data_IF_960623136326
#
_entry.id   IF_960623136326
#
_cell.length_a   1.000
_cell.length_b   1.000
_cell.length_c   1.000
_cell.angle_alpha   90.00
_cell.angle_beta   90.00
_cell.angle_gamma   90.00
#
_symmetry.space_group_name_H-M   'P 1'
#
loop_
_entity.id
_entity.type
_entity.pdbx_description
1 polymer ?
#
# COMPACT_ATOMS: atom_id res chain seq x y z
N UNK A 1 -8.32 -13.11 6.80
CA UNK A 1 -9.60 -12.16 6.47
C UNK A 1 -10.15 -11.95 8.00
N UNK A 2 -10.25 -13.57 9.25
CA UNK A 2 -10.64 -13.15 10.28
C UNK A 2 -10.76 -12.39 11.05
N UNK A 3 -9.57 -11.45 11.09
CA UNK A 3 -8.80 -10.83 12.36
C UNK A 3 -9.88 -8.77 11.32
N UNK A 4 -9.54 -8.90 10.19
CA UNK A 4 -10.13 -7.72 9.27
C UNK A 4 -11.30 -7.87 9.15
N UNK A 5 -12.43 -8.91 9.38
CA UNK A 5 -13.97 -9.17 9.32
C UNK A 5 -13.96 -8.79 10.76
N UNK A 6 -13.50 -8.92 12.05
CA UNK A 6 -14.00 -9.10 13.48
C UNK A 6 -13.72 -7.41 13.84
N UNK A 7 -12.59 -6.63 13.56
CA UNK A 7 -12.36 -5.74 14.12
C UNK A 7 -12.71 -4.12 13.04
N UNK A 8 -13.37 -4.62 11.76
CA UNK A 8 -13.25 -3.29 10.56
C UNK A 8 -12.36 -2.28 10.99
N UNK A 9 -11.76 -2.56 10.43
CA UNK A 9 -10.64 -1.24 10.48
C UNK A 9 -10.83 -0.58 9.71
N UNK A 10 -10.80 1.00 9.58
CA UNK A 10 -11.27 1.69 8.00
C UNK A 10 -9.94 1.71 7.53
N UNK A 11 -8.92 1.17 7.56
CA UNK A 11 -7.70 1.12 6.54
C UNK A 11 -6.68 0.02 7.25
N UNK A 12 -5.87 -0.33 5.97
CA UNK A 12 -5.37 -1.64 6.04
C UNK A 12 -4.25 -1.45 5.89
N UNK A 13 -2.98 -1.85 6.56
CA UNK A 13 -1.05 -1.29 5.69
C UNK A 13 -0.74 -3.06 5.35
N UNK A 14 -0.37 -3.07 4.00
CA UNK A 14 0.20 -4.01 3.44
C UNK A 14 1.51 -4.18 3.45
N UNK A 15 2.26 -4.50 3.92
CA UNK A 15 3.67 -4.85 3.93
C UNK A 15 4.32 -6.64 2.87
N UNK A 16 5.01 -6.57 2.00
CA UNK A 16 5.88 -5.73 1.69
C UNK A 16 5.10 -4.73 0.58
N UNK A 17 5.35 -3.60 0.62
CA UNK A 17 4.77 -2.61 -0.41
C UNK A 17 4.75 -3.00 -1.81
N UNK A 18 6.03 -3.67 -1.98
CA UNK A 18 7.16 -3.70 -3.44
C UNK A 18 6.27 -4.96 -4.09
N UNK A 19 5.13 -5.49 -4.11
CA UNK A 19 4.57 -6.82 -4.35
C UNK A 19 2.81 -6.51 -4.98
N UNK A 20 2.81 -6.02 -5.80
CA UNK A 20 1.37 -5.41 -6.72
C UNK A 20 0.39 -6.60 -6.37
N UNK A 21 0.81 -7.74 -6.75
CA UNK A 21 -0.35 -8.94 -6.41
C UNK A 21 -1.33 -9.20 -4.95
N UNK A 22 -0.33 -8.84 -3.99
CA UNK A 22 -0.60 -8.86 -2.53
C UNK A 22 -1.60 -7.81 -2.47
N UNK A 23 -1.41 -6.60 -3.14
CA UNK A 23 -2.19 -5.36 -2.45
C UNK A 23 -3.30 -5.54 -2.88
N UNK A 24 -3.44 -5.54 -4.50
CA UNK A 24 -4.42 -6.45 -5.58
C UNK A 24 -5.32 -7.14 -4.51
N UNK A 25 -4.81 -8.69 -4.42
CA UNK A 25 -5.48 -9.86 -3.59
C UNK A 25 -5.94 -9.09 -2.18
N UNK A 26 -5.42 -8.09 -1.53
CA UNK A 26 -5.92 -7.99 -0.07
C UNK A 26 -7.11 -6.98 -0.26
N UNK A 27 -7.14 -6.26 -1.20
CA UNK A 27 -7.82 -5.02 -1.57
C UNK A 27 -9.23 -5.78 -2.01
N UNK A 28 -9.29 -6.31 -3.08
CA UNK A 28 -10.12 -7.77 -3.52
C UNK A 28 -11.42 -8.10 -2.37
N UNK A 29 -9.98 -8.38 -1.44
CA UNK A 29 -10.40 -9.53 -0.30
C UNK A 29 -11.11 -8.63 0.48
N UNK A 30 -11.01 -7.76 1.29
CA UNK A 30 -11.21 -6.69 2.03
C UNK A 30 -12.22 -5.49 1.72
N UNK A 31 -12.54 -5.09 0.75
CA UNK A 31 -12.63 -3.92 0.16
C UNK A 31 -12.42 -2.93 1.46
N UNK A 32 -11.14 -2.82 1.93
CA UNK A 32 -11.17 -1.57 2.67
C UNK A 32 -10.31 -0.82 1.87
N UNK A 33 -10.08 0.60 1.91
CA UNK A 33 -8.54 1.00 1.17
C UNK A 33 -7.14 0.56 2.11
N UNK A 34 -6.28 0.48 1.13
CA UNK A 34 -5.25 -0.05 1.46
C UNK A 34 -4.14 1.08 1.41
N UNK A 35 -3.21 1.35 2.41
CA UNK A 35 -1.64 1.49 2.15
C UNK A 35 -0.88 0.53 1.73
N UNK A 36 0.27 0.91 1.02
CA UNK A 36 1.37 -0.18 0.61
C UNK A 36 2.65 0.43 1.71
N UNK A 37 3.34 -0.39 2.08
CA UNK A 37 4.69 0.48 2.89
C UNK A 37 5.73 -0.86 3.04
N UNK A 38 6.99 -0.25 2.79
CA UNK A 38 7.70 -1.80 2.92
C UNK A 38 8.84 -1.49 1.87
N UNK A 39 10.07 -1.79 2.01
CA UNK A 39 10.56 -1.74 0.75
C UNK A 39 10.64 -1.40 -0.82
N UNK A 40 9.53 -0.08 -0.59
CA UNK A 40 9.77 1.03 -1.66
C UNK A 40 10.72 1.86 -2.07
N UNK A 41 11.80 1.51 -2.95
CA UNK A 41 12.69 2.25 -3.09
C UNK A 41 12.73 3.25 -4.18
N UNK A 42 11.95 3.37 -5.37
CA UNK A 42 12.26 3.94 -6.26
C UNK A 42 10.98 4.57 -6.54
N UNK A 43 10.54 5.40 -7.78
CA UNK A 43 9.18 6.04 -8.06
C UNK A 43 8.61 5.07 -8.42
N UNK A 44 8.70 4.03 -9.59
CA UNK A 44 8.58 3.20 -9.90
C UNK A 44 7.76 2.43 -9.05
N UNK A 45 8.55 1.76 -7.95
CA UNK A 45 7.42 0.93 -6.73
C UNK A 45 6.50 1.80 -6.15
N UNK A 46 6.95 2.90 -6.18
CA UNK A 46 5.22 3.78 -5.72
C UNK A 46 4.24 3.70 -6.75
N UNK A 47 4.09 3.92 -7.53
CA UNK A 47 3.88 3.67 -8.84
C UNK A 47 2.80 2.59 -8.95
N UNK A 48 3.51 1.22 -9.49
CA UNK A 48 3.39 0.15 -8.90
C UNK A 48 2.31 -0.17 -7.89
N UNK A 49 2.89 0.12 -6.68
CA UNK A 49 1.98 -0.01 -5.80
C UNK A 49 0.77 0.81 -5.86
N UNK A 50 0.28 1.82 -6.58
CA UNK A 50 -0.33 2.79 -6.58
C UNK A 50 -2.00 2.27 -7.18
N UNK A 51 -1.08 1.61 -8.45
CA UNK A 51 -1.67 0.84 -9.63
C UNK A 51 -2.63 -0.16 -9.81
N UNK A 52 -1.53 -1.04 -8.64
CA UNK A 52 -2.57 -2.47 -7.70
C UNK A 52 -4.12 -1.94 -6.94
N UNK A 53 -3.87 -0.43 -6.74
CA UNK A 53 -5.40 -0.06 -6.12
C UNK A 53 -4.62 -0.05 -4.43
N UNK A 54 -3.57 0.43 -3.97
CA UNK A 54 -3.51 1.46 -2.74
C UNK A 54 -3.87 2.48 -3.02
N UNK A 55 -4.28 2.96 -2.03
CA UNK A 55 -4.84 4.62 -1.78
C UNK A 55 -3.78 5.61 -1.58
N UNK A 56 -2.60 5.05 -0.56
CA UNK A 56 -1.34 5.85 -0.49
C UNK A 56 0.16 4.57 -0.37
N UNK A 57 0.51 5.02 -0.27
CA UNK A 57 2.13 4.40 0.04
C UNK A 57 3.20 4.93 1.19
N UNK A 58 3.28 4.41 1.96
CA UNK A 58 4.33 4.45 3.23
C UNK A 58 5.57 4.69 2.73
N UNK A 59 6.68 5.08 3.02
CA UNK A 59 7.86 4.53 2.74
C UNK A 59 8.80 6.49 4.42
N UNK A 60 9.73 5.43 4.81
CA UNK A 60 10.25 6.19 5.35
C UNK A 60 11.80 6.74 4.25
N UNK A 61 12.16 6.72 3.04
CA UNK A 61 12.62 6.78 2.29
C UNK A 61 12.52 8.51 1.82
N UNK A 62 13.17 9.46 2.64
CA UNK A 62 12.48 10.79 2.31
C UNK A 62 12.73 11.88 0.79
N UNK A 63 14.04 10.53 0.12
CA UNK A 63 14.26 11.41 -1.61
C UNK A 63 12.85 10.83 -2.65
N UNK A 64 12.49 9.96 -1.89
CA UNK A 64 10.69 10.09 -2.47
C UNK A 64 9.87 10.86 -1.83
N UNK A 65 9.70 11.40 -1.12
CA UNK A 65 9.08 12.28 -0.41
C UNK A 65 9.18 13.70 -0.98
N UNK A 66 10.39 13.80 -0.94
CA UNK A 66 10.89 15.31 -2.22
C UNK A 66 10.54 15.22 -3.75
N UNK A 67 10.50 13.85 -4.10
CA UNK A 67 10.41 13.76 -5.32
C UNK A 67 8.36 13.94 -5.82
N UNK A 68 7.33 13.48 -4.58
CA UNK A 68 5.99 14.04 -4.66
C UNK A 68 5.61 14.86 -4.08
N UNK A 69 6.84 15.93 -3.56
CA UNK A 69 6.47 17.33 -2.95
C UNK A 69 5.37 18.04 -3.82
N UNK A 70 4.55 18.88 -3.43
CA UNK A 70 4.14 19.94 -4.61
C UNK A 70 4.84 20.82 -4.51
#
# INVERSE_FOLDING_TARGET
MEFVGKHRPDFIEVLPGVVPDLITEVRERAGIPIFAGGFIRTKEDVERALEAGATAVTTSNTALWKAFQK
#
